data_IF_944929083954
#
_entry.id   IF_944929083954
#
_cell.length_a   1.000
_cell.length_b   1.000
_cell.length_c   1.000
_cell.angle_alpha   90.00
_cell.angle_beta   90.00
_cell.angle_gamma   90.00
#
_symmetry.space_group_name_H-M   'P 1'
#
loop_
_entity.id
_entity.type
_entity.pdbx_description
1 polymer ?
#
# COMPACT_ATOMS: atom_id res chain seq x y z
N UNK A 1 -11.15 15.14 10.88
CA UNK A 1 -11.49 15.47 12.37
C UNK A 1 -11.75 16.69 12.45
N UNK A 2 -13.34 17.00 13.45
CA UNK A 2 -13.96 17.81 13.78
C UNK A 2 -13.39 18.34 15.13
N UNK A 3 -12.26 20.11 14.77
CA UNK A 3 -11.81 20.52 15.43
C UNK A 3 -12.97 21.40 16.53
N UNK A 4 -14.25 21.62 15.99
CA UNK A 4 -15.13 22.30 16.62
C UNK A 4 -15.87 21.27 18.15
N UNK A 5 -16.03 19.98 17.37
CA UNK A 5 -16.36 19.03 18.26
C UNK A 5 -15.57 17.76 18.77
N UNK A 6 -14.35 18.09 18.26
CA UNK A 6 -12.99 17.46 19.04
C UNK A 6 -13.19 16.12 18.79
N UNK A 7 -13.75 15.64 17.82
CA UNK A 7 -14.02 14.03 16.99
C UNK A 7 -13.80 13.75 16.08
N UNK A 8 -13.65 12.60 15.70
CA UNK A 8 -13.75 12.09 14.44
C UNK A 8 -14.85 11.86 14.13
N UNK A 9 -14.33 11.72 12.52
CA UNK A 9 -15.90 11.51 11.83
C UNK A 9 -16.33 9.81 11.56
N UNK A 10 -17.23 9.49 10.75
CA UNK A 10 -17.05 8.13 10.30
C UNK A 10 -15.63 7.60 9.43
N UNK A 11 -15.47 6.37 9.90
CA UNK A 11 -14.19 5.58 9.26
C UNK A 11 -14.62 6.09 7.37
N UNK A 12 -13.49 5.92 6.80
CA UNK A 12 -13.35 6.47 5.68
C UNK A 12 -14.09 4.78 4.74
N UNK A 13 -15.12 4.93 3.85
CA UNK A 13 -15.66 3.90 3.33
C UNK A 13 -14.84 3.47 2.39
N UNK A 14 -14.53 1.95 1.95
CA UNK A 14 -13.54 1.57 1.35
C UNK A 14 -14.43 1.48 -0.36
N UNK A 15 -13.97 0.71 -1.03
CA UNK A 15 -14.33 0.57 -2.49
C UNK A 15 -14.35 -0.75 -2.47
N UNK A 16 -14.43 -1.48 -1.50
CA UNK A 16 -14.19 -2.64 -1.25
C UNK A 16 -14.76 -3.71 -0.11
N UNK A 17 -14.98 -4.92 0.21
CA UNK A 17 -15.31 -5.68 1.16
C UNK A 17 -13.94 -6.29 1.50
N UNK A 18 -13.70 -6.32 2.95
CA UNK A 18 -12.17 -6.90 3.33
C UNK A 18 -12.76 -7.61 4.76
N UNK A 19 -11.52 -8.84 5.09
CA UNK A 19 -11.99 -9.68 5.91
C UNK A 19 -10.48 -9.71 6.90
N UNK A 20 -10.55 -10.14 8.18
CA UNK A 20 -8.64 -9.75 8.87
C UNK A 20 -7.70 -10.44 7.89
N UNK A 21 -7.77 -10.76 7.15
CA UNK A 21 -6.84 -12.18 6.88
C UNK A 21 -6.01 -11.62 5.91
N UNK A 22 -6.96 -10.51 4.61
CA UNK A 22 -6.89 -9.53 3.25
C UNK A 22 -5.53 -8.61 3.91
N UNK A 23 -4.91 -8.19 3.30
CA UNK A 23 -3.99 -7.01 3.16
C UNK A 23 -4.84 -6.43 2.78
N UNK A 24 -4.54 -5.18 3.81
CA UNK A 24 -5.54 -3.43 3.31
C UNK A 24 -4.55 -2.58 3.81
N UNK A 25 -3.38 -1.68 2.58
CA UNK A 25 -3.05 -0.38 3.52
C UNK A 25 -3.49 0.59 2.58
N UNK A 26 -3.22 1.63 3.58
CA UNK A 26 -3.64 3.43 2.75
C UNK A 26 -2.08 4.13 2.28
N UNK A 27 -2.07 4.76 1.61
CA UNK A 27 -1.29 5.33 1.18
C UNK A 27 -1.81 6.98 0.66
N UNK A 28 -0.80 7.66 1.14
CA UNK A 28 -1.04 9.30 0.46
C UNK A 28 -0.23 9.51 -1.25
N UNK A 29 -1.05 9.27 -2.23
CA UNK A 29 -0.30 9.41 -3.48
C UNK A 29 0.13 10.77 -3.53
N UNK A 30 1.60 10.84 -4.16
CA UNK A 30 2.27 12.04 -4.31
C UNK A 30 1.72 13.52 -4.98
N UNK A 31 1.42 14.64 -4.15
CA UNK A 31 0.66 15.68 -4.30
C UNK A 31 -0.13 15.68 -3.24
N UNK A 32 0.05 14.87 -2.24
CA UNK A 32 -0.74 14.90 -1.11
C UNK A 32 -2.77 15.36 -1.57
N UNK A 33 -2.98 15.31 -2.20
CA UNK A 33 -4.61 15.13 -2.62
C UNK A 33 -5.59 14.26 -2.65
N UNK A 34 -4.68 13.10 -2.87
CA UNK A 34 -5.32 11.85 -2.97
C UNK A 34 -4.80 11.10 -2.33
N UNK A 35 -5.54 9.17 -2.16
CA UNK A 35 -4.86 8.42 -1.08
C UNK A 35 -5.18 7.33 -1.95
N UNK A 36 -4.34 6.03 -1.77
CA UNK A 36 -4.42 4.97 -2.45
C UNK A 36 -4.95 3.58 -1.39
N UNK A 37 -6.00 3.27 -2.03
CA UNK A 37 -6.14 1.91 -0.97
C UNK A 37 -5.30 0.39 -1.91
N UNK A 38 -4.44 -0.09 -0.99
CA UNK A 38 -3.86 -1.67 -1.98
C UNK A 38 -4.64 -2.46 -1.10
N UNK A 39 -5.10 -3.73 -2.03
CA UNK A 39 -6.03 -4.68 -1.85
C UNK A 39 -5.38 -5.87 -1.94
N UNK A 40 -5.18 -6.89 -0.79
CA UNK A 40 -4.56 -8.32 -1.72
C UNK A 40 -5.53 -9.45 -0.62
N UNK A 41 -6.93 -9.90 -1.08
CA UNK A 41 -7.16 -11.20 -0.82
C UNK A 41 -6.76 -12.16 -0.28
N UNK A 42 -6.64 -13.06 0.59
CA UNK A 42 -6.04 -13.98 1.45
C UNK A 42 -5.70 -15.04 1.13
N UNK A 43 -6.62 -15.29 0.23
CA UNK A 43 -6.79 -16.55 -0.63
C UNK A 43 -6.04 -16.53 -1.94
N UNK A 44 -6.36 -15.16 -2.54
CA UNK A 44 -5.50 -14.78 -3.94
C UNK A 44 -3.83 -13.92 -3.85
N UNK A 45 -3.33 -14.43 -5.00
CA UNK A 45 -2.00 -13.33 -5.47
C UNK A 45 -2.61 -12.28 -6.09
N UNK A 46 -3.86 -11.95 -6.12
CA UNK A 46 -3.96 -10.80 -6.28
C UNK A 46 -4.08 -9.56 -5.87
N UNK A 47 -3.84 -8.44 -6.57
CA UNK A 47 -3.23 -7.20 -5.60
C UNK A 47 -4.03 -6.01 -6.81
N UNK A 48 -5.20 -5.52 -6.02
CA UNK A 48 -5.67 -4.30 -6.46
C UNK A 48 -4.96 -2.75 -6.02
N UNK A 49 -5.00 -1.76 -6.67
CA UNK A 49 -5.13 -0.68 -5.55
C UNK A 49 -5.95 0.56 -6.44
N UNK A 50 -6.51 0.53 -5.69
CA UNK A 50 -7.51 2.16 -5.59
C UNK A 50 -7.40 3.22 -5.48
N UNK A 51 -7.37 4.19 -6.47
CA UNK A 51 -7.40 5.47 -5.94
C UNK A 51 -8.67 6.35 -5.72
N UNK A 52 -8.24 7.35 -4.95
CA UNK A 52 -9.62 8.37 -4.48
C UNK A 52 -9.97 9.55 -5.90
N UNK A 53 -10.89 9.61 -6.31
CA UNK A 53 -11.32 11.04 -7.08
C UNK A 53 -11.46 11.92 -6.36
N UNK A 54 -11.99 12.35 -5.04
CA UNK A 54 -12.65 13.18 -4.43
C UNK A 54 -12.28 12.99 -2.78
N UNK A 55 -12.25 13.62 -2.18
CA UNK A 55 -12.00 13.62 -0.58
C UNK A 55 -12.63 14.97 -0.45
N UNK A 56 -13.83 14.46 0.71
CA UNK A 56 -14.20 16.13 1.33
C UNK A 56 -14.08 15.51 3.09
N UNK A 57 -14.73 16.43 3.90
CA UNK A 57 -14.12 16.07 5.49
C UNK A 57 -14.94 15.11 6.15
N UNK A 58 -16.46 14.62 4.92
CA UNK A 58 -17.22 13.72 5.59
C UNK A 58 -17.48 12.59 4.89
N UNK A 59 -16.72 12.64 3.23
CA UNK A 59 -17.04 11.75 2.08
C UNK A 59 -15.92 11.27 1.25
N UNK A 60 -15.53 10.25 1.11
CA UNK A 60 -14.35 10.06 0.19
C UNK A 60 -15.40 9.22 -1.27
N UNK A 61 -14.66 9.29 -2.58
CA UNK A 61 -15.12 8.71 -3.54
C UNK A 61 -13.61 8.66 -4.43
N UNK A 62 -13.96 7.07 -4.90
CA UNK A 62 -13.07 5.91 -5.39
C UNK A 62 -12.93 6.55 -6.83
N UNK A 63 -12.16 6.67 -7.57
CA UNK A 63 -11.60 6.67 -9.05
C UNK A 63 -13.28 5.28 -9.44
N UNK A 64 -13.17 5.68 -10.55
CA UNK A 64 -14.08 4.34 -11.25
C UNK A 64 -13.32 3.50 -12.12
N UNK A 65 -12.22 3.81 -12.27
CA UNK A 65 -10.90 2.36 -12.86
C UNK A 65 -10.33 2.55 -11.76
N UNK A 66 -9.77 1.05 -11.18
CA UNK A 66 -8.68 0.85 -10.55
C UNK A 66 -7.02 0.96 -11.14
N UNK A 67 -6.62 1.67 -10.74
CA UNK A 67 -5.29 1.82 -10.78
C UNK A 67 -4.33 1.00 -11.00
N UNK A 68 -4.23 -0.18 -10.20
CA UNK A 68 -3.09 -1.04 -10.47
C UNK A 68 -4.14 -2.42 -10.18
N UNK A 69 -4.54 -3.98 -11.01
CA UNK A 69 -5.13 -4.95 -10.97
C UNK A 69 -4.08 -6.07 -11.51
N UNK A 70 -3.47 -6.41 -10.99
CA UNK A 70 -2.46 -7.42 -11.37
C UNK A 70 -2.31 -8.99 -10.19
N UNK A 71 -2.49 -10.16 -10.98
CA UNK A 71 -1.99 -11.51 -10.53
C UNK A 71 -0.44 -11.54 -10.36
N UNK A 72 -0.35 -12.01 -8.88
CA UNK A 72 1.09 -12.67 -9.01
C UNK A 72 1.59 -13.82 -9.28
N UNK A 73 0.75 -14.96 -9.44
CA UNK A 73 0.62 -16.60 -9.34
C UNK A 73 1.65 -16.75 -10.35
N UNK A 74 2.26 -16.19 -11.74
CA UNK A 74 3.28 -16.53 -12.26
C UNK A 74 4.69 -16.48 -12.16
N UNK A 75 4.74 -15.06 -11.21
CA UNK A 75 5.79 -14.59 -10.69
C UNK A 75 6.65 -14.61 -9.44
N UNK A 76 5.88 -14.87 -7.93
CA UNK A 76 5.81 -15.28 -6.97
C UNK A 76 5.30 -16.53 -6.56
N UNK A 77 6.06 -16.84 -5.04
CA UNK A 77 5.31 -18.07 -4.27
C UNK A 77 3.89 -18.51 -3.96
N UNK A 78 2.91 -19.40 -4.71
CA UNK A 78 2.30 -19.59 -4.48
C UNK A 78 0.67 -19.25 -3.71
N UNK A 79 1.76 -18.52 -2.46
CA UNK A 79 1.10 -18.49 -1.05
C UNK A 79 1.64 -17.18 -0.90
N UNK A 80 2.46 -16.45 -0.98
CA UNK A 80 2.85 -15.45 -0.50
C UNK A 80 2.10 -13.82 -0.37
N UNK A 81 1.90 -13.45 0.54
CA UNK A 81 0.68 -12.43 1.10
C UNK A 81 1.82 -11.52 1.81
N UNK A 82 1.98 -10.17 1.51
CA UNK A 82 2.01 -8.93 2.05
C UNK A 82 1.41 -9.07 3.37
N UNK A 83 2.12 -8.68 4.52
CA UNK A 83 1.62 -8.76 5.76
C UNK A 83 0.71 -7.77 6.14
N UNK A 84 -0.52 -8.43 6.51
CA UNK A 84 -1.71 -8.04 6.67
C UNK A 84 -2.04 -6.66 6.82
N UNK A 85 -1.42 -6.24 8.03
CA UNK A 85 -1.17 -5.01 8.98
C UNK A 85 0.26 -4.45 8.57
N UNK A 86 0.62 -4.27 7.49
CA UNK A 86 2.44 -4.44 7.48
C UNK A 86 2.95 -3.65 6.00
N UNK A 87 2.33 -4.38 5.25
CA UNK A 87 3.22 -3.34 3.78
C UNK A 87 2.69 -1.99 3.40
N UNK A 88 3.93 -1.11 3.71
CA UNK A 88 3.48 0.31 3.59
C UNK A 88 3.67 0.63 1.98
N UNK A 89 3.22 1.13 1.05
CA UNK A 89 2.93 1.36 -0.13
C UNK A 89 2.86 2.70 -0.69
N UNK A 90 3.36 3.37 -2.14
CA UNK A 90 3.08 4.24 -2.63
C UNK A 90 3.10 3.85 -4.41
N UNK A 91 2.62 4.88 -4.79
CA UNK A 91 1.69 4.95 -6.30
C UNK A 91 2.63 5.76 -7.10
N UNK A 92 3.63 5.80 -8.02
CA UNK A 92 3.53 6.82 -8.98
C UNK A 92 2.78 6.19 -10.07
N UNK A 93 1.83 7.35 -10.54
CA UNK A 93 1.11 7.48 -11.70
C UNK A 93 1.47 7.60 -12.81
N UNK A 94 2.62 8.73 -12.84
CA UNK A 94 3.29 9.01 -14.49
C UNK A 94 3.94 7.43 -14.93
N UNK A 95 4.76 6.68 -13.83
CA UNK A 95 5.78 5.56 -14.49
C UNK A 95 4.46 4.37 -14.58
N UNK A 96 3.33 4.39 -14.34
CA UNK A 96 2.08 3.44 -13.84
C UNK A 96 2.75 1.98 -12.98
N UNK A 97 3.36 2.85 -11.93
CA UNK A 97 4.19 1.45 -10.87
C UNK A 97 3.39 1.50 -9.45
N UNK A 98 3.31 0.29 -8.40
CA UNK A 98 3.22 0.54 -7.23
C UNK A 98 4.92 0.20 -6.46
N UNK A 99 4.87 0.80 -6.10
CA UNK A 99 6.16 -0.14 -4.65
C UNK A 99 5.50 -0.05 -3.54
N UNK A 100 5.72 -1.67 -2.91
CA UNK A 100 5.29 -2.00 -2.08
C UNK A 100 6.15 -2.19 -1.10
N UNK A 101 6.39 -2.07 0.32
CA UNK A 101 7.65 -1.96 0.94
C UNK A 101 6.86 -3.10 2.22
N UNK A 102 7.54 -4.05 2.18
CA UNK A 102 7.32 -5.18 3.21
C UNK A 102 8.89 -6.17 3.56
N UNK A 103 8.53 -7.02 4.33
CA UNK A 103 9.47 -8.10 4.46
C UNK A 103 9.32 -8.96 3.85
N UNK A 104 10.42 -9.76 3.41
CA UNK A 104 10.69 -11.30 3.00
C UNK A 104 9.66 -11.97 2.90
N UNK A 105 8.64 -12.56 1.89
CA UNK A 105 8.17 -13.82 2.56
C UNK A 105 8.91 -15.09 2.72
N UNK A 106 9.43 -15.75 3.67
CA UNK A 106 10.05 -17.01 3.95
C UNK A 106 9.09 -17.61 5.19
N UNK A 107 8.80 -18.94 4.59
CA UNK A 107 7.80 -19.98 5.42
C UNK A 107 8.77 -20.33 6.56
N UNK A 108 9.56 -21.12 6.37
CA UNK A 108 10.68 -21.87 7.11
C UNK A 108 11.05 -20.83 8.08
N UNK A 109 11.65 -19.50 8.33
CA UNK A 109 12.13 -18.41 8.73
C UNK A 109 11.41 -17.32 9.29
N UNK A 110 11.64 -16.90 10.05
CA UNK A 110 11.36 -15.47 10.51
C UNK A 110 11.77 -14.34 9.47
N UNK A 111 10.69 -13.69 8.93
CA UNK A 111 11.39 -12.38 7.77
C UNK A 111 12.48 -10.93 8.86
N UNK A 112 13.83 -11.18 8.12
CA UNK A 112 14.28 -10.28 8.53
C UNK A 112 15.07 -9.36 7.65
N UNK A 113 14.87 -9.65 6.55
CA UNK A 113 14.75 -8.81 5.14
C UNK A 113 13.90 -7.96 5.17
N UNK A 114 14.02 -6.60 4.83
CA UNK A 114 13.04 -5.61 4.09
C UNK A 114 13.52 -5.93 2.61
N UNK A 115 12.45 -6.05 1.38
CA UNK A 115 12.12 -5.65 0.60
C UNK A 115 11.31 -4.73 0.01
N UNK A 116 11.54 -4.20 -1.31
CA UNK A 116 10.47 -3.42 -1.82
C UNK A 116 10.75 -4.30 -3.27
N UNK A 117 9.03 -4.26 -3.48
CA UNK A 117 8.08 -4.68 -4.83
C UNK A 117 7.78 -4.01 -5.65
N UNK A 118 8.51 -3.65 -6.87
CA UNK A 118 7.88 -2.68 -7.96
C UNK A 118 6.86 -3.76 -8.42
N UNK A 119 5.82 -3.35 -8.75
CA UNK A 119 4.72 -3.75 -9.56
C UNK A 119 4.21 -3.14 -10.55
N UNK A 120 4.67 -3.21 -11.57
CA UNK A 120 3.97 -2.38 -12.97
C UNK A 120 2.22 -2.87 -13.63
N UNK A 121 1.73 -1.83 -13.86
CA UNK A 121 0.20 -2.30 -14.16
C UNK A 121 0.27 -3.37 -15.43
N UNK A 122 1.38 -3.22 -15.71
CA UNK A 122 1.28 -4.84 -17.21
C UNK A 122 1.54 -6.51 -16.90
N UNK A 123 1.83 -5.97 -15.28
CA UNK A 123 2.01 -7.37 -14.44
C UNK A 123 2.97 -7.96 -14.20
N UNK A 124 4.07 -6.84 -14.58
CA UNK A 124 5.34 -6.81 -14.47
C UNK A 124 6.12 -6.66 -12.97
N UNK A 125 7.03 -7.22 -12.57
CA UNK A 125 7.62 -7.54 -10.62
C UNK A 125 8.62 -7.49 -10.65
N UNK A 126 9.31 -6.34 -9.85
CA UNK A 126 11.04 -6.32 -9.71
C UNK A 126 11.12 -6.55 -8.15
N UNK A 127 11.84 -7.31 -7.66
CA UNK A 127 12.58 -6.99 -6.13
C UNK A 127 13.55 -6.81 -6.33
N UNK A 128 13.69 -5.24 -5.15
CA UNK A 128 14.89 -4.53 -4.66
C UNK A 128 15.61 -5.35 -2.90
N UNK A 129 16.20 -5.75 -2.49
CA UNK A 129 16.77 -6.20 -1.31
C UNK A 129 17.19 -4.04 -0.57
N UNK A 130 16.85 -4.23 0.61
CA UNK A 130 16.78 -3.24 0.99
C UNK A 130 17.34 -3.21 2.54
N UNK A 131 18.02 -4.65 2.36
CA UNK A 131 18.66 -4.83 3.72
C UNK A 131 18.22 -5.76 4.67
N UNK A 132 18.81 -6.07 6.23
CA UNK A 132 18.18 -6.67 6.85
C UNK A 132 17.83 -5.53 7.91
N UNK A 133 16.60 -6.26 9.00
CA UNK A 133 16.50 -5.38 9.84
C UNK A 133 16.47 -6.08 11.12
N UNK A 134 17.17 -5.54 12.04
CA UNK A 134 17.45 -6.13 13.68
C UNK A 134 15.92 -5.94 14.32
N UNK A 135 14.88 -4.99 13.67
CA UNK A 135 13.64 -5.78 14.24
C UNK A 135 12.94 -6.38 13.32
N UNK A 136 12.29 -7.80 13.85
CA UNK A 136 11.89 -8.89 13.18
C UNK A 136 10.59 -8.66 12.55
N UNK A 137 9.81 -8.29 13.70
CA UNK A 137 8.35 -7.76 13.53
C UNK A 137 7.68 -6.55 12.73
N UNK A 138 8.37 -5.26 12.85
CA UNK A 138 8.20 -4.20 12.64
C UNK A 138 8.75 -3.77 10.93
N UNK A 139 7.55 -4.01 10.24
CA UNK A 139 7.38 -3.53 8.87
C UNK A 139 8.04 -2.31 8.38
N UNK A 140 8.85 -2.40 7.28
CA UNK A 140 9.61 -0.76 6.89
C UNK A 140 8.47 0.43 6.88
N UNK A 141 8.59 0.95 7.01
CA UNK A 141 7.26 2.50 6.69
C UNK A 141 8.11 3.08 5.80
N UNK A 142 7.13 3.03 4.32
CA UNK A 142 7.69 4.04 3.23
C UNK A 142 6.37 5.71 3.57
N UNK A 143 7.47 6.60 3.59
CA UNK A 143 6.97 7.80 3.40
C UNK A 143 7.22 8.48 2.16
N UNK A 144 6.31 9.32 1.58
CA UNK A 144 6.56 10.00 0.49
C UNK A 144 7.22 11.30 0.65
N UNK A 145 8.28 11.74 1.03
CA UNK A 145 9.05 12.64 0.86
C UNK A 145 8.94 13.65 0.07
N UNK A 146 7.76 14.76 1.00
CA UNK A 146 7.42 15.92 0.46
C UNK A 146 8.53 17.14 0.55
N UNK A 147 9.70 17.54 -0.03
CA UNK A 147 10.25 18.27 0.28
C UNK A 147 9.62 19.70 0.30
N UNK A 148 9.05 20.16 -0.26
CA UNK A 148 8.40 21.62 -0.25
C UNK A 148 7.70 21.88 1.11
N UNK A 149 7.57 20.68 2.53
CA UNK A 149 7.57 21.37 3.72
C UNK A 149 8.84 21.47 4.41
N UNK A 150 9.87 21.43 3.81
CA UNK A 150 11.46 22.15 4.77
C UNK A 150 11.25 23.28 4.21
N UNK A 151 11.06 24.85 4.61
CA UNK A 151 11.73 25.34 3.95
C UNK A 151 12.52 26.29 5.18
N UNK A 152 14.04 26.15 4.73
CA UNK A 152 14.84 26.30 5.26
C UNK A 152 14.62 27.87 5.44
N UNK A 153 14.93 28.41 6.77
CA UNK A 153 15.24 29.88 7.82
C UNK A 153 16.65 30.29 6.96
#
# INVERSE_FOLDING_TARGET
FDFTRETFGPLLPLPLEHVPRDTVSLSVVRGGEKLAVLFQPWDTLKVEIWVTSKIEPDAVTWESKVFLEVSLRQVIHPQFQFIARGGSFFIDEEKKVAIVIDKEFDRNIQPTRNQAYIIGVDGSLKRVDLGESAHKLNVPLACSYLPSLIQPN
#
